data_IF_657788567833
#
_entry.id   IF_657788567833
#
_cell.length_a   1.000
_cell.length_b   1.000
_cell.length_c   1.000
_cell.angle_alpha   90.00
_cell.angle_beta   90.00
_cell.angle_gamma   90.00
#
_symmetry.space_group_name_H-M   'P 1'
#
loop_
_entity.id
_entity.type
_entity.pdbx_description
1 polymer ?
#
# COMPACT_ATOMS: atom_id res chain seq x y z
N UNK A 1 -7.29 -30.75 82.38
CA UNK A 1 -6.09 -30.41 81.65
C UNK A 1 -6.07 -30.73 80.18
N UNK A 2 -6.81 -30.26 79.62
CA UNK A 2 -6.96 -30.57 77.87
C UNK A 2 -5.98 -30.16 77.00
N UNK A 3 -5.30 -30.96 76.29
CA UNK A 3 -4.32 -30.41 75.19
C UNK A 3 -4.81 -30.26 73.91
N UNK A 4 -5.32 -29.00 73.49
CA UNK A 4 -5.72 -28.42 72.31
C UNK A 4 -4.07 -28.54 71.20
N UNK A 5 -4.29 -29.96 70.72
CA UNK A 5 -3.79 -29.84 69.46
C UNK A 5 -3.86 -28.52 67.77
N UNK A 6 -2.88 -28.09 67.77
CA UNK A 6 -3.03 -26.62 66.88
C UNK A 6 -3.17 -27.43 65.60
N UNK A 7 -4.21 -28.24 64.49
CA UNK A 7 -4.30 -28.53 63.36
C UNK A 7 -3.42 -26.90 62.07
N UNK A 8 -2.04 -27.45 61.85
CA UNK A 8 -1.96 -26.74 60.51
C UNK A 8 -2.55 -26.78 59.36
N UNK A 9 -2.97 -25.60 58.95
CA UNK A 9 -3.88 -25.22 57.59
C UNK A 9 -2.54 -25.26 56.52
N UNK A 10 -2.99 -26.22 55.56
CA UNK A 10 -1.71 -26.07 54.74
C UNK A 10 -2.09 -24.81 53.69
N UNK A 11 -1.18 -23.79 53.48
CA UNK A 11 -1.61 -22.26 52.79
C UNK A 11 -1.52 -22.48 51.40
N UNK A 12 -2.62 -22.63 50.85
CA UNK A 12 -2.99 -22.30 49.83
C UNK A 12 -1.86 -21.41 48.75
N UNK A 13 -0.54 -21.84 48.70
CA UNK A 13 0.19 -20.71 47.57
C UNK A 13 -0.69 -20.15 46.06
N UNK A 14 -0.86 -19.03 46.43
CA UNK A 14 -1.97 -18.04 45.21
C UNK A 14 -0.65 -18.58 44.38
N UNK A 15 -0.78 -19.65 43.36
CA UNK A 15 -0.33 -19.75 41.90
C UNK A 15 0.14 -18.16 41.47
N UNK A 16 0.75 -17.44 41.18
CA UNK A 16 1.12 -16.69 40.49
C UNK A 16 0.98 -17.35 38.79
N UNK A 17 -0.17 -16.69 38.84
CA UNK A 17 -0.54 -16.70 37.15
C UNK A 17 0.79 -16.01 35.96
N UNK A 18 1.46 -17.36 36.03
CA UNK A 18 2.87 -16.42 35.36
C UNK A 18 1.50 -15.83 33.50
N UNK A 19 2.16 -14.22 33.41
CA UNK A 19 1.07 -13.88 32.36
C UNK A 19 1.86 -14.55 31.31
N UNK A 20 0.67 -15.28 30.42
CA UNK A 20 0.61 -16.18 29.63
C UNK A 20 1.38 -15.18 28.52
N UNK A 21 2.54 -15.64 27.89
CA UNK A 21 3.32 -14.88 27.11
C UNK A 21 2.69 -14.91 25.82
N UNK A 22 2.52 -14.03 25.53
CA UNK A 22 1.52 -13.30 24.28
C UNK A 22 2.30 -13.73 23.16
N UNK A 23 1.57 -14.72 22.70
CA UNK A 23 2.80 -15.10 21.39
C UNK A 23 2.75 -14.20 20.06
N UNK A 24 4.14 -13.06 19.96
CA UNK A 24 4.51 -12.11 19.00
C UNK A 24 3.06 -12.53 17.94
N UNK A 25 2.25 -11.40 17.64
CA UNK A 25 1.25 -11.31 16.61
C UNK A 25 2.41 -12.02 14.79
N UNK A 26 1.66 -12.67 14.90
CA UNK A 26 2.44 -12.68 13.12
C UNK A 26 1.70 -12.51 12.15
N UNK A 27 2.42 -11.47 11.13
CA UNK A 27 1.83 -11.31 9.70
C UNK A 27 2.52 -11.64 8.22
N UNK A 28 1.41 -11.57 7.78
CA UNK A 28 1.26 -11.84 6.49
C UNK A 28 1.50 -10.82 5.42
N UNK A 29 2.05 -10.11 4.54
CA UNK A 29 1.83 -9.08 3.66
C UNK A 29 1.41 -9.47 2.72
N UNK A 30 0.62 -8.79 1.62
CA UNK A 30 -0.21 -9.01 0.50
C UNK A 30 -0.03 -7.66 -0.12
N UNK A 31 1.03 -7.63 -1.01
CA UNK A 31 2.01 -5.63 -1.91
C UNK A 31 1.34 -5.83 -3.43
N UNK A 32 0.94 -5.19 -3.74
CA UNK A 32 0.80 -4.18 -4.58
C UNK A 32 1.88 -3.60 -4.95
N UNK A 33 2.88 -3.79 -5.24
CA UNK A 33 3.75 -2.99 -5.64
C UNK A 33 3.85 -1.59 -6.90
N UNK A 34 2.73 -2.05 -7.70
CA UNK A 34 2.81 -0.95 -8.70
C UNK A 34 1.63 0.69 -8.07
N UNK A 35 0.89 0.08 -6.81
CA UNK A 35 0.44 0.88 -6.14
C UNK A 35 1.25 1.98 -5.26
N UNK A 36 1.89 0.87 -4.67
CA UNK A 36 3.06 1.37 -3.20
C UNK A 36 4.36 1.44 -3.30
N UNK A 37 5.50 2.53 -3.06
CA UNK A 37 6.41 2.70 -3.51
C UNK A 37 7.21 1.83 -2.24
N UNK A 38 8.36 1.12 -2.89
CA UNK A 38 9.18 -0.05 -1.96
C UNK A 38 9.78 0.81 -1.00
N UNK A 39 9.81 2.35 -0.76
CA UNK A 39 10.52 3.48 -0.04
C UNK A 39 9.62 3.36 1.50
N UNK A 40 8.49 2.57 1.42
CA UNK A 40 7.57 2.31 2.38
C UNK A 40 7.83 1.42 3.55
N UNK A 41 8.69 0.41 3.02
CA UNK A 41 9.10 -0.96 3.68
C UNK A 41 9.34 -0.67 4.93
N UNK A 42 10.55 0.56 5.00
CA UNK A 42 10.91 0.41 6.66
C UNK A 42 9.96 1.05 7.61
N UNK A 43 9.26 2.34 6.87
CA UNK A 43 7.91 2.36 7.91
C UNK A 43 7.39 1.09 7.79
N UNK A 44 6.81 0.69 6.94
CA UNK A 44 5.81 -0.52 7.65
C UNK A 44 6.25 -1.62 8.18
N UNK A 45 7.61 -2.03 7.95
CA UNK A 45 8.09 -3.00 8.96
C UNK A 45 8.26 -2.44 10.66
N UNK A 46 8.56 -1.15 11.03
CA UNK A 46 8.52 0.11 12.18
C UNK A 46 7.42 -0.51 12.91
N UNK A 47 5.94 -0.09 11.58
CA UNK A 47 5.02 -0.39 12.48
C UNK A 47 4.68 -1.29 12.97
N UNK A 48 4.81 -2.47 12.23
CA UNK A 48 4.08 -3.65 12.83
C UNK A 48 4.99 -4.47 13.14
N UNK A 49 6.24 -4.51 13.56
CA UNK A 49 7.67 -5.38 14.61
C UNK A 49 7.73 -4.17 16.19
N UNK A 50 7.87 -2.99 15.40
CA UNK A 50 7.95 -1.95 16.77
C UNK A 50 6.51 -1.40 17.46
N UNK A 51 5.84 -1.07 16.61
CA UNK A 51 4.49 -0.69 17.08
C UNK A 51 3.57 -1.40 17.87
N UNK A 52 3.70 -2.01 16.87
CA UNK A 52 2.87 -3.49 17.34
C UNK A 52 3.28 -4.38 17.52
N UNK A 53 4.58 -4.83 17.90
CA UNK A 53 5.23 -5.64 18.80
C UNK A 53 4.72 -6.93 17.99
N UNK A 54 4.50 -7.30 16.44
CA UNK A 54 5.01 -9.02 15.98
C UNK A 54 5.55 -9.13 14.85
N UNK A 55 5.91 -10.16 14.34
CA UNK A 55 6.40 -10.65 13.49
C UNK A 55 6.30 -10.93 12.08
N UNK A 56 7.13 -10.72 11.00
CA UNK A 56 6.38 -10.77 9.47
C UNK A 56 7.35 -11.72 9.05
N UNK A 57 6.15 -12.60 8.64
CA UNK A 57 6.53 -14.37 8.32
C UNK A 57 6.62 -14.66 6.85
N UNK A 58 5.98 -13.70 6.10
CA UNK A 58 5.55 -14.32 4.59
C UNK A 58 5.24 -12.87 3.86
N UNK A 59 5.81 -12.64 3.14
CA UNK A 59 5.13 -11.29 1.95
C UNK A 59 5.01 -12.43 0.97
N UNK A 60 3.74 -11.95 0.03
CA UNK A 60 3.13 -12.38 -1.35
C UNK A 60 3.29 -10.56 -1.46
N UNK A 61 3.91 -10.85 -3.08
CA UNK A 61 3.68 -9.52 -4.00
C UNK A 61 3.51 -9.76 -5.50
N UNK A 62 3.02 -8.75 -5.89
CA UNK A 62 2.77 -8.75 -7.26
C UNK A 62 2.79 -7.51 -7.50
N UNK A 63 3.07 -6.73 -9.22
CA UNK A 63 3.36 -6.15 -9.99
C UNK A 63 3.42 -6.21 -11.11
N UNK A 64 2.91 -5.50 -12.16
CA UNK A 64 2.87 -5.55 -13.79
C UNK A 64 3.90 -5.19 -14.38
N UNK A 65 5.45 -5.44 -13.72
CA UNK A 65 6.77 -5.74 -14.08
C UNK A 65 7.40 -4.09 -14.83
N UNK A 66 6.33 -2.96 -14.73
CA UNK A 66 6.71 -1.48 -15.16
C UNK A 66 7.89 -1.06 -14.04
N UNK A 67 8.96 -1.09 -14.56
CA UNK A 67 9.58 -0.37 -13.73
C UNK A 67 10.62 -0.99 -12.77
N UNK A 68 10.45 -2.35 -12.94
CA UNK A 68 11.04 -3.65 -11.26
C UNK A 68 10.38 -3.19 -10.10
N UNK A 69 9.72 -2.56 -10.15
CA UNK A 69 8.76 -2.53 -8.33
C UNK A 69 8.71 -3.60 -7.94
N UNK A 70 8.17 -4.84 -8.11
CA UNK A 70 8.87 -5.98 -7.85
C UNK A 70 10.23 -6.07 -6.86
N UNK A 71 11.47 -5.96 -7.60
CA UNK A 71 12.63 -6.32 -7.42
C UNK A 71 13.05 -5.13 -6.54
N UNK A 72 12.65 -3.85 -6.65
CA UNK A 72 12.90 -2.91 -5.56
C UNK A 72 12.14 -3.30 -3.86
N UNK A 73 11.19 -3.46 -4.00
CA UNK A 73 9.95 -4.06 -2.78
C UNK A 73 11.17 -4.98 -2.07
N UNK A 74 11.37 -6.32 -3.21
CA UNK A 74 12.45 -7.69 -2.73
C UNK A 74 13.37 -7.12 -2.16
N UNK A 75 14.25 -6.32 -2.69
CA UNK A 75 15.31 -5.53 -2.29
C UNK A 75 14.94 -4.83 -0.57
N UNK A 76 14.29 -4.29 -0.83
CA UNK A 76 14.15 -2.98 0.43
C UNK A 76 13.57 -4.33 1.55
N UNK A 77 13.13 -5.33 1.34
CA UNK A 77 12.16 -5.94 2.60
C UNK A 77 13.57 -7.27 2.81
N UNK A 78 14.41 -7.28 2.15
CA UNK A 78 15.52 -8.12 2.79
C UNK A 78 16.95 -7.61 2.99
N UNK A 79 16.68 -6.27 3.03
CA UNK A 79 17.91 -5.58 3.50
C UNK A 79 17.54 -5.16 4.83
N UNK A 80 15.55 -4.68 5.09
CA UNK A 80 15.59 -5.27 7.21
C UNK A 80 14.97 -6.32 7.45
N UNK A 81 14.55 -6.86 6.53
CA UNK A 81 14.38 -8.55 7.20
C UNK A 81 15.14 -9.73 6.45
N UNK A 82 16.54 -10.13 6.87
CA UNK A 82 17.37 -11.09 5.97
C UNK A 82 16.35 -12.49 6.11
N UNK A 83 16.52 -13.02 5.04
CA UNK A 83 15.93 -14.41 5.59
C UNK A 83 14.10 -14.71 5.43
N UNK A 84 13.53 -13.45 5.26
CA UNK A 84 12.49 -13.05 4.90
C UNK A 84 11.74 -14.28 3.71
N UNK A 85 11.10 -14.92 3.74
CA UNK A 85 9.91 -15.65 2.60
C UNK A 85 8.95 -14.49 2.13
N UNK A 86 9.44 -14.45 0.95
CA UNK A 86 8.95 -13.57 0.27
C UNK A 86 8.22 -14.28 -1.03
N UNK A 87 7.25 -14.25 -1.73
CA UNK A 87 6.79 -14.72 -2.96
C UNK A 87 6.52 -13.93 -3.78
N UNK A 88 7.30 -13.77 -4.92
CA UNK A 88 7.08 -12.91 -6.22
C UNK A 88 5.76 -13.47 -7.39
N UNK A 89 4.87 -13.03 -7.39
CA UNK A 89 3.68 -13.69 -8.29
C UNK A 89 4.29 -12.80 -9.43
N UNK A 90 4.15 -14.03 -10.74
CA UNK A 90 4.39 -13.38 -11.78
C UNK A 90 3.38 -13.46 -12.44
N UNK A 91 2.74 -11.94 -13.41
CA UNK A 91 1.72 -11.55 -13.69
C UNK A 91 1.76 -11.45 -14.77
N UNK A 92 1.26 -11.56 -16.40
CA UNK A 92 1.19 -10.76 -17.57
C UNK A 92 1.48 -9.29 -17.48
N UNK A 93 1.71 -8.47 -18.04
CA UNK A 93 1.91 -6.86 -17.98
C UNK A 93 0.69 -6.78 -18.77
N UNK A 94 -0.57 -7.05 -17.93
CA UNK A 94 -1.88 -5.99 -18.32
C UNK A 94 -2.74 -5.52 -17.25
N UNK A 95 -3.50 -4.47 -17.81
CA UNK A 95 -4.27 -3.93 -16.55
C UNK A 95 -4.79 -5.12 -15.71
N UNK A 96 -4.77 -4.92 -14.07
CA UNK A 96 -5.72 -5.43 -13.01
C UNK A 96 -4.55 -7.30 -13.04
N UNK A 97 -3.83 -7.22 -13.68
CA UNK A 97 -2.72 -8.93 -13.73
C UNK A 97 -2.45 -8.89 -11.66
N UNK A 98 -1.80 -7.75 -11.45
CA UNK A 98 -1.71 -8.10 -10.54
C UNK A 98 -2.40 -7.75 -9.23
N UNK A 99 -3.82 -7.35 -9.43
CA UNK A 99 -4.67 -7.34 -8.05
C UNK A 99 -5.22 -8.89 -8.30
N UNK A 100 -5.58 -9.28 -9.60
CA UNK A 100 -6.40 -10.97 -9.52
C UNK A 100 -5.51 -12.07 -8.89
N UNK A 101 -4.31 -11.39 -9.28
CA UNK A 101 -3.38 -12.53 -8.52
C UNK A 101 -2.58 -12.16 -7.30
N UNK A 102 -2.93 -11.49 -6.36
CA UNK A 102 -2.90 -10.92 -5.01
C UNK A 102 -4.56 -11.58 -4.64
N UNK A 103 -5.46 -11.50 -5.56
CA UNK A 103 -6.50 -11.55 -4.76
C UNK A 103 -7.15 -13.48 -4.88
N UNK A 104 -6.36 -13.81 -5.87
CA UNK A 104 -6.31 -15.37 -5.82
C UNK A 104 -5.33 -15.63 -4.78
N UNK A 105 -4.33 -15.47 -4.45
CA UNK A 105 -3.35 -15.22 -3.39
C UNK A 105 -3.77 -15.29 -2.13
N UNK A 106 -4.69 -13.97 -1.88
CA UNK A 106 -5.55 -14.23 -0.64
C UNK A 106 -6.33 -15.40 -0.32
N UNK A 107 -6.99 -15.52 -1.29
CA UNK A 107 -7.84 -16.80 -1.22
C UNK A 107 -7.67 -18.09 -1.03
N UNK A 108 -6.50 -18.18 -1.68
CA UNK A 108 -6.05 -19.99 -1.82
C UNK A 108 -5.15 -19.55 -0.45
N UNK A 109 -4.77 -18.83 0.51
CA UNK A 109 -4.07 -18.48 1.64
C UNK A 109 -5.14 -18.63 3.19
N UNK A 110 -6.62 -18.04 2.57
CA UNK A 110 -7.62 -17.79 3.57
C UNK A 110 -7.57 -19.19 4.68
N UNK A 111 -8.03 -20.38 4.29
CA UNK A 111 -8.04 -21.67 5.62
C UNK A 111 -6.72 -21.52 6.48
N UNK A 112 -5.51 -21.23 6.22
CA UNK A 112 -4.34 -20.85 7.24
C UNK A 112 -4.55 -20.04 7.71
N UNK A 113 -4.09 -19.07 7.33
CA UNK A 113 -4.71 -17.74 8.30
C UNK A 113 -5.75 -17.74 9.26
N UNK A 114 -6.61 -18.16 8.93
CA UNK A 114 -7.78 -18.83 10.01
C UNK A 114 -7.51 -19.64 10.65
N UNK A 115 -6.72 -20.58 10.18
CA UNK A 115 -6.25 -21.76 11.03
C UNK A 115 -4.92 -21.52 12.39
N UNK A 116 -4.19 -20.72 11.72
CA UNK A 116 -2.86 -19.97 12.29
C UNK A 116 -2.63 -18.54 13.13
N UNK A 117 -3.89 -18.31 12.93
CA UNK A 117 -4.61 -16.99 13.60
C UNK A 117 -3.71 -15.59 12.99
N UNK A 118 -3.35 -15.99 11.74
CA UNK A 118 -2.23 -15.28 11.32
C UNK A 118 -3.12 -13.86 10.86
N UNK A 119 -2.13 -12.63 11.33
CA UNK A 119 -2.65 -11.19 10.45
C UNK A 119 -2.42 -10.77 9.50
N UNK A 120 -3.58 -10.65 8.58
CA UNK A 120 -3.10 -10.28 7.23
C UNK A 120 -3.09 -8.73 6.86
N UNK A 121 -1.99 -8.46 6.29
CA UNK A 121 -2.00 -6.70 5.90
C UNK A 121 -1.91 -6.55 4.45
N UNK A 122 -3.01 -6.34 4.25
CA UNK A 122 -2.41 -5.45 2.41
C UNK A 122 -2.16 -3.92 2.30
N UNK A 123 -1.07 -4.25 1.24
CA UNK A 123 -0.57 -2.98 1.24
C UNK A 123 -1.07 -2.54 -0.53
N UNK A 124 -2.17 -1.61 -0.28
CA UNK A 124 -2.97 -1.09 -1.08
C UNK A 124 -3.29 0.23 -1.15
N UNK A 125 -3.37 1.22 -2.07
CA UNK A 125 -5.21 1.90 -1.93
C UNK A 125 -6.04 1.34 -2.60
N UNK A 126 -6.01 0.53 -4.09
CA UNK A 126 -6.51 -0.02 -5.07
C UNK A 126 -7.88 -0.89 -4.27
N UNK A 127 -9.28 0.11 -5.27
CA UNK A 127 -10.55 -0.60 -4.55
C UNK A 127 -10.94 -1.63 -4.74
N UNK A 128 -10.00 -1.89 -5.58
CA UNK A 128 -10.17 -3.95 -5.53
C UNK A 128 -9.75 -5.11 -4.63
N UNK A 129 -8.44 -4.30 -4.52
CA UNK A 129 -7.70 -4.93 -3.46
C UNK A 129 -8.91 -4.87 -2.12
N UNK A 130 -8.86 -3.61 -1.79
CA UNK A 130 -9.40 -3.16 -0.65
C UNK A 130 -11.51 -3.85 -0.42
N UNK A 131 -11.93 -3.92 -1.52
CA UNK A 131 -12.94 -4.73 -1.34
C UNK A 131 -12.78 -6.01 -1.28
N UNK A 132 -11.49 -6.82 -1.37
CA UNK A 132 -11.18 -8.54 -1.62
C UNK A 132 -10.69 -8.39 -0.32
N UNK A 133 -10.18 -7.26 0.62
CA UNK A 133 -9.74 -7.39 2.05
C UNK A 133 -11.24 -7.43 2.86
N UNK A 134 -11.92 -6.50 2.51
CA UNK A 134 -13.17 -6.50 3.40
C UNK A 134 -13.85 -8.19 3.50
N UNK A 135 -13.99 -8.76 2.43
CA UNK A 135 -14.25 -10.05 2.24
C UNK A 135 -13.33 -11.42 3.27
N UNK A 136 -12.21 -10.60 2.72
CA UNK A 136 -11.30 -11.81 3.67
C UNK A 136 -11.65 -11.29 5.35
N UNK A 137 -11.57 -9.83 5.70
CA UNK A 137 -12.26 -9.34 7.29
C UNK A 137 -13.42 -10.13 7.57
N UNK A 138 -14.30 -9.87 6.69
CA UNK A 138 -15.71 -10.85 7.09
C UNK A 138 -16.04 -12.38 7.04
N UNK A 139 -14.83 -12.93 6.28
CA UNK A 139 -14.55 -14.51 6.21
C UNK A 139 -14.28 -14.80 8.40
N UNK A 140 -13.31 -14.00 8.85
CA UNK A 140 -13.06 -13.91 10.49
C UNK A 140 -11.52 -13.31 10.55
N UNK A 141 -10.67 -13.57 9.32
CA UNK A 141 -9.44 -13.22 9.61
C UNK A 141 -9.13 -12.03 10.19
N UNK A 142 -7.98 -11.68 10.66
CA UNK A 142 -7.75 -10.38 11.52
C UNK A 142 -6.70 -9.97 10.30
N UNK A 143 -7.55 -8.43 9.52
CA UNK A 143 -6.97 -8.07 8.45
C UNK A 143 -6.58 -6.49 8.87
N UNK A 144 -5.82 -5.92 8.31
CA UNK A 144 -5.28 -4.47 8.55
C UNK A 144 -5.23 -4.09 6.76
N UNK A 145 -4.92 -3.17 6.57
CA UNK A 145 -4.62 -2.12 5.07
C UNK A 145 -3.28 -1.24 5.79
N UNK A 146 -2.22 -0.96 4.48
CA UNK A 146 -1.27 -0.45 4.97
C UNK A 146 -0.90 0.98 3.64
N UNK A 147 -1.36 2.11 3.49
CA UNK A 147 -0.29 2.70 2.35
C UNK A 147 -0.02 4.02 2.51
N UNK A 148 1.05 4.79 1.85
CA UNK A 148 1.53 6.32 1.91
C UNK A 148 0.55 6.87 1.68
N UNK A 149 0.65 8.03 2.53
CA UNK A 149 -0.88 9.09 2.82
C UNK A 149 -0.58 9.89 1.16
N UNK A 150 -1.49 10.21 1.14
CA UNK A 150 -1.39 10.89 -0.36
C UNK A 150 -2.52 12.15 -0.47
N UNK A 151 -2.01 13.20 -0.85
CA UNK A 151 -3.13 14.69 -0.77
C UNK A 151 -4.77 14.36 -1.21
N UNK A 152 -4.52 13.08 -2.13
CA UNK A 152 -6.07 12.68 -2.89
C UNK A 152 -6.58 11.90 -2.02
N UNK A 153 -7.86 12.03 -1.78
CA UNK A 153 -8.92 11.48 -0.61
C UNK A 153 -9.12 10.11 -1.70
N UNK A 154 -8.46 8.80 -0.76
CA UNK A 154 -8.41 7.45 -1.36
C UNK A 154 -10.00 6.64 -0.63
N UNK A 155 -9.92 5.82 -1.37
CA UNK A 155 -11.17 4.99 -0.50
C UNK A 155 -10.76 4.49 0.36
N UNK A 156 -11.04 4.92 1.73
CA UNK A 156 -10.97 4.67 3.10
C UNK A 156 -12.06 3.93 3.35
N UNK A 157 -12.15 2.41 3.45
CA UNK A 157 -12.82 1.86 4.02
C UNK A 157 -13.19 1.92 5.68
N UNK A 158 -14.07 2.43 6.55
CA UNK A 158 -14.34 2.31 7.03
C UNK A 158 -14.37 1.43 8.59
N UNK A 159 -14.62 -0.28 7.49
CA UNK A 159 -14.66 -1.36 8.24
C UNK A 159 -13.21 -1.96 8.09
N UNK A 160 -11.79 -1.04 7.80
CA UNK A 160 -10.88 -1.80 7.61
C UNK A 160 -9.83 -0.93 8.38
N UNK A 161 -8.69 -1.61 10.05
CA UNK A 161 -7.94 -0.93 10.28
C UNK A 161 -7.00 -0.45 8.98
N UNK A 162 -6.58 0.81 8.79
CA UNK A 162 -5.62 1.15 7.92
C UNK A 162 -4.28 1.80 8.88
N UNK A 163 -3.35 1.63 8.40
CA UNK A 163 -1.83 2.28 8.84
C UNK A 163 -1.56 3.55 7.62
N UNK A 164 -1.24 4.20 8.24
CA UNK A 164 -0.60 5.47 7.24
C UNK A 164 0.82 5.26 7.51
N UNK A 165 1.29 5.15 6.06
CA UNK A 165 2.80 5.17 5.90
C UNK A 165 3.16 6.88 5.42
N UNK A 166 4.34 7.04 5.95
CA UNK A 166 5.23 8.43 5.66
C UNK A 166 4.82 8.38 3.44
N UNK A 167 4.78 9.82 2.64
CA UNK A 167 4.81 9.94 1.82
C UNK A 167 6.30 10.28 1.33
N UNK A 168 7.50 9.21 1.16
CA UNK A 168 8.37 9.32 0.75
C UNK A 168 8.12 9.36 -0.80
N UNK A 169 8.12 10.84 -1.30
CA UNK A 169 8.36 11.08 -2.72
C UNK A 169 9.58 10.63 -3.08
N UNK A 170 9.31 9.27 -4.60
CA UNK A 170 9.96 9.14 -4.95
C UNK A 170 11.44 10.04 -5.87
N UNK A 171 12.64 10.37 -5.89
CA UNK A 171 12.92 11.50 -6.55
C UNK A 171 13.00 11.08 -7.86
N UNK A 172 12.61 11.84 -8.51
CA UNK A 172 12.50 12.12 -9.68
C UNK A 172 13.82 11.87 -11.01
N UNK A 173 13.26 10.21 -11.28
CA UNK A 173 14.72 9.85 -12.02
C UNK A 173 14.74 10.65 -13.21
N UNK A 174 16.31 11.22 -13.06
CA UNK A 174 16.68 12.32 -13.92
C UNK A 174 16.37 11.30 -15.35
N UNK A 175 15.98 12.19 -15.99
CA UNK A 175 15.52 11.75 -17.92
C UNK A 175 17.04 11.13 -18.03
N UNK A 176 17.07 10.20 -18.28
CA UNK A 176 18.48 9.64 -19.16
C UNK A 176 19.46 10.78 -20.32
N UNK A 177 20.42 11.53 -19.91
CA UNK A 177 20.59 12.30 -21.21
C UNK A 177 21.09 10.95 -21.85
N UNK A 178 20.34 10.65 -22.88
CA UNK A 178 20.62 10.07 -24.44
C UNK A 178 21.91 11.14 -24.91
N UNK A 179 22.91 10.71 -24.83
CA UNK A 179 24.13 11.00 -25.18
C UNK A 179 24.90 10.45 -26.18
N UNK A 180 23.66 11.17 -27.55
CA UNK A 180 24.38 10.82 -28.68
C UNK A 180 25.95 11.14 -29.31
N UNK A 181 26.78 11.00 -29.56
CA UNK A 181 27.67 10.95 -30.53
C UNK A 181 27.63 11.44 -32.22
N UNK A 182 27.69 12.52 -32.29
CA UNK A 182 28.30 12.74 -33.89
C UNK A 182 28.43 14.29 -33.78
N UNK A 183 29.95 14.61 -34.30
CA UNK A 183 30.38 15.14 -34.92
C UNK A 183 29.87 16.53 -35.67
N UNK A 184 30.40 17.37 -35.98
CA UNK A 184 30.54 18.93 -36.72
C UNK A 184 30.55 19.76 -36.62
N UNK A 185 31.46 20.67 -35.86
CA UNK A 185 31.73 22.46 -36.31
C UNK A 185 30.36 22.99 -37.14
N UNK A 186 29.65 24.14 -36.89
CA UNK A 186 29.84 25.23 -36.89
C UNK A 186 29.46 26.57 -35.78
N UNK A 187 30.05 27.35 -35.98
CA UNK A 187 30.34 28.99 -35.02
C UNK A 187 28.66 29.34 -35.57
N UNK A 188 28.24 30.14 -34.14
CA UNK A 188 27.68 31.14 -33.48
C UNK A 188 27.46 32.20 -34.06
N UNK A 189 25.93 32.97 -34.77
CA UNK A 189 25.65 34.19 -34.75
C UNK A 189 24.38 34.15 -34.95
N UNK A 190 23.72 34.48 -33.57
CA UNK A 190 22.08 34.68 -33.88
C UNK A 190 21.52 35.88 -32.16
N UNK A 191 20.86 36.64 -32.90
CA UNK A 191 20.59 37.75 -32.12
C UNK A 191 19.59 37.48 -31.59
N UNK A 192 18.78 38.14 -30.35
CA UNK A 192 17.73 37.76 -29.37
C UNK A 192 16.54 38.30 -30.54
N UNK A 193 15.51 37.30 -30.49
CA UNK A 193 14.18 37.86 -31.08
C UNK A 193 12.83 37.38 -29.89
N UNK A 194 12.26 38.59 -29.17
CA UNK A 194 11.64 38.23 -28.37
C UNK A 194 10.32 37.32 -28.66
N UNK A 195 10.28 36.66 -27.94
CA UNK A 195 8.56 35.32 -27.70
C UNK A 195 7.09 36.23 -27.72
N UNK A 196 6.64 36.41 -28.25
CA UNK A 196 4.98 36.65 -27.74
C UNK A 196 4.19 35.24 -27.19
N UNK A 197 3.18 35.42 -26.36
CA UNK A 197 2.36 34.61 -25.25
C UNK A 197 2.16 33.15 -26.42
N UNK A 198 1.70 31.70 -25.86
CA UNK A 198 1.29 30.89 -25.72
C UNK A 198 0.24 30.77 -26.77
N UNK A 199 0.10 30.69 -27.76
CA UNK A 199 -1.54 29.87 -28.57
C UNK A 199 -1.75 28.63 -28.17
N UNK A 200 -2.85 28.06 -27.66
CA UNK A 200 -3.09 27.23 -27.35
C UNK A 200 -3.91 26.42 -28.84
N UNK A 201 -3.30 25.11 -29.41
CA UNK A 201 -4.03 24.69 -30.70
C UNK A 201 -5.56 25.16 -30.27
N UNK A 202 -6.00 25.07 -32.09
CA UNK A 202 -7.52 25.49 -31.64
C UNK A 202 -8.12 24.39 -31.61
N UNK A 203 -7.17 22.75 -31.78
CA UNK A 203 -8.17 21.92 -31.11
C UNK A 203 -8.36 21.65 -30.11
N UNK A 204 -7.39 21.72 -28.76
CA UNK A 204 -8.03 21.67 -27.89
C UNK A 204 -9.21 23.25 -27.17
N UNK A 205 -9.51 24.26 -28.22
CA UNK A 205 -10.51 24.99 -27.40
C UNK A 205 -11.68 24.82 -28.33
N UNK A 206 -11.40 24.02 -29.04
CA UNK A 206 -12.83 22.87 -30.08
C UNK A 206 -13.18 21.58 -28.64
N UNK A 207 -12.39 21.19 -28.40
CA UNK A 207 -12.34 19.58 -27.17
C UNK A 207 -13.13 20.29 -26.07
N UNK A 208 -12.50 21.62 -25.50
CA UNK A 208 -13.35 22.16 -24.17
C UNK A 208 -14.94 22.74 -24.71
N UNK A 209 -14.83 23.23 -25.64
CA UNK A 209 -16.43 23.71 -26.02
C UNK A 209 -17.55 22.48 -26.35
N UNK A 210 -16.74 21.50 -26.66
CA UNK A 210 -18.13 20.43 -26.76
C UNK A 210 -18.00 19.67 -25.22
N UNK A 211 -16.95 19.33 -24.40
CA UNK A 211 -17.26 19.30 -23.23
C UNK A 211 -18.13 19.83 -22.74
N UNK A 212 -18.63 21.25 -22.58
CA UNK A 212 -19.37 22.20 -21.91
C UNK A 212 -20.66 22.06 -22.69
N UNK A 213 -20.83 21.88 -24.19
CA UNK A 213 -22.52 21.83 -24.49
C UNK A 213 -22.81 20.56 -23.86
N UNK A 214 -21.93 19.50 -23.88
CA UNK A 214 -22.58 18.37 -23.70
C UNK A 214 -22.94 17.91 -22.01
N UNK A 215 -22.09 18.55 -20.88
CA UNK A 215 -22.23 18.62 -19.84
C UNK A 215 -23.70 19.73 -19.79
N UNK A 216 -24.11 20.60 -20.13
CA UNK A 216 -24.91 21.69 -20.04
C UNK A 216 -26.54 20.86 -20.40
N UNK A 217 -26.42 19.31 -21.31
CA UNK A 217 -27.49 19.07 -21.67
C UNK A 217 -27.81 17.39 -21.05
N UNK A 218 -27.67 17.52 -19.82
CA UNK A 218 -27.63 16.18 -18.80
C UNK A 218 -29.26 16.20 -18.11
N UNK A 219 -30.42 15.72 -18.25
CA UNK A 219 -31.02 16.59 -17.64
C UNK A 219 -31.05 15.47 -16.06
N UNK A 220 -30.69 16.38 -15.39
CA UNK A 220 -30.70 16.42 -13.65
C UNK A 220 -29.36 16.75 -12.93
N UNK A 221 -29.59 17.24 -12.15
CA UNK A 221 -28.80 17.54 -10.79
C UNK A 221 -27.53 18.56 -11.36
N UNK A 222 -27.31 19.77 -11.07
CA UNK A 222 -25.72 20.33 -10.74
C UNK A 222 -25.88 22.09 -10.28
N UNK A 223 -25.69 22.11 -9.75
CA UNK A 223 -25.99 23.97 -8.84
C UNK A 223 -25.48 25.10 -9.84
N UNK A 224 -26.45 25.65 -9.90
CA UNK A 224 -25.83 27.37 -10.46
C UNK A 224 -24.63 28.08 -9.93
N UNK A 225 -24.02 28.67 -10.78
CA UNK A 225 -22.16 28.88 -10.52
C UNK A 225 -22.31 30.15 -9.99
N UNK A 226 -23.50 30.33 -9.29
CA UNK A 226 -23.75 31.72 -7.90
C UNK A 226 -24.17 31.68 -6.80
N UNK A 227 -23.78 30.14 -6.04
CA UNK A 227 -24.11 29.55 -4.90
C UNK A 227 -22.99 29.77 -4.35
N UNK A 228 -21.65 30.19 -4.87
CA UNK A 228 -20.48 30.07 -4.04
C UNK A 228 -19.80 31.70 -3.77
N UNK A 229 -20.06 32.10 -2.69
CA UNK A 229 -19.92 33.58 -2.20
C UNK A 229 -18.12 33.62 -1.31
#
# INVERSE_FOLDING_TARGET
MDDIQAQDFPQSTCAEIEPMRLERPAFALYIDADNQSAQSAAALIDVLQHDVGGSIHRVTLAGNDKGNKNDSWIKALRELIPGLAIENLSVPCRPNAADIALILALGKDLAEHLRTRMRVVVVSRDTLLLDAAEQVKDAGVRLYVAYADSQIPTARRANLTTFLLPNLAEPPHAAERTVEPDSESRIHLVRPMSQPASAVPKEVAQAIKHVRETCAQQPGGGYSPTEVG
#
